data_IF_254978813413
#
_entry.id   IF_254978813413
#
_cell.length_a   1.000
_cell.length_b   1.000
_cell.length_c   1.000
_cell.angle_alpha   90.00
_cell.angle_beta   90.00
_cell.angle_gamma   90.00
#
_symmetry.space_group_name_H-M   'P 1'
#
loop_
_entity.id
_entity.type
_entity.pdbx_description
1 polymer ?
#
# COMPACT_ATOMS: atom_id res chain seq x y z
N UNK A 1 -13.38 -8.25 17.80
CA UNK A 1 -14.18 -8.39 16.83
C UNK A 1 -13.79 -7.33 15.54
N UNK A 2 -13.67 -7.59 14.55
CA UNK A 2 -13.38 -6.66 13.54
C UNK A 2 -14.37 -6.25 12.56
N UNK A 3 -14.62 -5.48 11.95
CA UNK A 3 -16.24 -5.46 10.88
C UNK A 3 -15.23 -4.88 9.77
N UNK A 4 -15.21 -5.10 8.43
CA UNK A 4 -14.87 -4.64 7.47
C UNK A 4 -15.91 -3.88 6.28
N UNK A 5 -15.85 -2.50 5.96
CA UNK A 5 -16.45 -1.48 4.97
C UNK A 5 -15.80 -1.57 3.81
N UNK A 6 -16.54 -2.04 2.97
CA UNK A 6 -15.41 -2.08 1.28
C UNK A 6 -15.40 -0.10 0.81
N UNK A 7 -14.92 0.71 1.31
CA UNK A 7 -14.59 2.13 1.75
C UNK A 7 -13.06 2.24 2.08
N UNK A 8 -12.79 2.50 1.31
CA UNK A 8 -11.52 3.69 1.53
C UNK A 8 -11.71 4.96 2.79
N UNK A 9 -10.78 5.00 3.67
CA UNK A 9 -11.43 6.20 4.65
C UNK A 9 -10.64 6.95 4.13
N UNK A 10 -10.22 7.32 2.91
CA UNK A 10 -9.96 8.99 2.13
C UNK A 10 -9.90 8.36 0.59
N UNK A 11 -10.79 9.61 -0.52
CA UNK A 11 -10.63 9.17 -1.59
C UNK A 11 -9.06 9.13 -2.38
N UNK A 12 -8.80 7.85 -3.07
CA UNK A 12 -7.63 8.03 -4.01
C UNK A 12 -8.06 9.12 -5.33
N UNK A 13 -7.38 10.08 -5.55
CA UNK A 13 -7.69 10.81 -7.09
C UNK A 13 -6.99 10.59 -7.76
N UNK A 14 -7.47 9.86 -9.22
CA UNK A 14 -6.86 8.71 -10.09
C UNK A 14 -5.86 9.76 -10.63
N UNK A 15 -4.83 8.98 -11.11
CA UNK A 15 -3.34 9.79 -11.78
C UNK A 15 -2.86 8.49 -12.32
N UNK A 16 -2.01 8.69 -13.42
CA UNK A 16 -0.65 7.99 -14.06
C UNK A 16 -0.07 7.12 -13.15
N UNK A 17 0.38 6.04 -13.73
CA UNK A 17 0.81 5.14 -12.80
C UNK A 17 2.86 5.96 -12.86
N UNK A 18 3.24 5.32 -11.80
CA UNK A 18 4.53 5.65 -11.53
C UNK A 18 5.27 5.13 -10.52
N UNK A 19 5.62 3.98 -10.88
CA UNK A 19 6.74 3.07 -10.28
C UNK A 19 8.02 3.48 -9.46
N UNK A 20 8.40 4.83 -9.21
CA UNK A 20 9.10 5.51 -8.26
C UNK A 20 8.50 6.36 -7.51
N UNK A 21 7.59 6.37 -7.29
CA UNK A 21 6.11 7.19 -6.54
C UNK A 21 6.11 5.40 -5.57
N UNK A 22 5.71 4.30 -6.60
CA UNK A 22 5.35 3.56 -5.24
C UNK A 22 6.35 2.81 -4.83
N UNK A 23 7.81 2.62 -5.01
CA UNK A 23 8.70 2.33 -4.65
C UNK A 23 9.01 3.48 -3.06
N UNK A 24 8.52 4.69 -3.26
CA UNK A 24 9.03 5.93 -2.11
C UNK A 24 7.82 5.38 -1.37
N UNK A 25 6.77 5.10 -1.51
CA UNK A 25 5.50 4.78 -0.34
C UNK A 25 5.40 3.74 0.13
N UNK A 26 6.20 2.45 -0.26
CA UNK A 26 6.64 1.28 0.16
C UNK A 26 7.52 0.97 1.10
N UNK A 27 8.00 2.48 1.70
CA UNK A 27 8.91 2.80 3.11
C UNK A 27 7.17 3.31 4.31
N UNK A 28 6.89 4.12 3.62
CA UNK A 28 5.27 4.32 4.30
C UNK A 28 4.76 3.36 4.92
N UNK A 29 4.30 2.09 3.48
CA UNK A 29 3.73 1.02 4.05
C UNK A 29 4.23 -0.01 5.22
N UNK A 30 5.43 -0.01 4.90
CA UNK A 30 6.24 -1.26 5.33
C UNK A 30 7.41 -1.21 5.80
N UNK A 31 8.24 -0.02 5.92
CA UNK A 31 9.08 0.52 6.39
C UNK A 31 9.61 0.64 7.63
N UNK A 32 10.42 0.89 8.72
CA UNK A 32 10.95 1.11 9.80
C UNK A 32 9.73 1.93 10.63
N UNK A 33 9.53 2.86 9.59
CA UNK A 33 8.15 4.06 10.66
C UNK A 33 7.28 4.16 9.83
N UNK A 34 6.82 2.88 8.96
CA UNK A 34 5.38 2.59 7.94
C UNK A 34 4.69 1.91 8.83
N UNK A 35 2.97 2.54 8.32
CA UNK A 35 2.07 2.19 8.64
C UNK A 35 1.62 0.42 8.79
N UNK A 36 2.13 -0.35 8.89
CA UNK A 36 2.06 -1.47 9.23
C UNK A 36 3.36 -1.80 10.69
N UNK A 37 3.96 -0.86 11.25
CA UNK A 37 4.44 -0.93 12.55
C UNK A 37 3.05 -0.25 13.36
N UNK A 38 3.12 0.90 12.88
CA UNK A 38 2.49 1.45 13.71
C UNK A 38 0.59 0.80 13.80
N UNK A 39 0.16 -0.01 13.27
CA UNK A 39 -1.45 -0.69 13.36
C UNK A 39 -0.63 -1.71 14.08
N UNK A 40 0.51 -2.76 14.13
CA UNK A 40 0.41 -3.89 14.94
C UNK A 40 1.14 -3.38 15.85
N UNK A 41 1.69 -2.00 16.47
CA UNK A 41 1.84 -1.10 17.49
C UNK A 41 1.17 -1.22 18.85
N UNK A 42 0.13 -0.68 18.29
CA UNK A 42 -1.49 -0.26 18.44
C UNK A 42 -1.65 -1.29 19.01
N UNK A 43 -2.39 -2.08 17.77
CA UNK A 43 -2.93 -3.51 18.33
C UNK A 43 -2.53 -4.26 19.50
N UNK A 44 -1.13 -4.76 19.16
CA UNK A 44 -0.65 -5.35 20.05
C UNK A 44 -0.84 -4.71 21.54
N UNK A 45 -0.38 -3.50 21.87
CA UNK A 45 -1.16 -2.61 23.03
C UNK A 45 -1.88 -3.39 23.64
N UNK A 46 -3.06 -2.57 22.67
CA UNK A 46 -4.30 -2.81 23.06
C UNK A 46 -4.74 -4.16 23.67
N UNK A 47 -4.23 -5.38 22.91
CA UNK A 47 -4.29 -6.51 23.42
C UNK A 47 -3.47 -6.70 24.89
N UNK A 48 -2.88 -6.34 24.96
CA UNK A 48 -1.53 -6.63 26.07
C UNK A 48 -2.16 -5.97 26.91
N UNK A 49 -3.14 -4.85 26.98
CA UNK A 49 -3.45 -3.91 28.01
C UNK A 49 -3.84 -4.28 29.37
N UNK A 50 -3.15 -3.62 30.48
CA UNK A 50 -4.05 -3.63 31.83
C UNK A 50 -4.18 -2.91 32.71
N UNK A 51 -5.41 -3.02 33.68
CA UNK A 51 -5.97 -2.10 34.27
C UNK A 51 -7.37 -1.42 34.08
N UNK A 52 -7.49 -0.65 34.68
CA UNK A 52 -8.86 -0.06 34.48
C UNK A 52 -9.12 1.15 33.94
N UNK A 53 -7.66 1.76 33.29
CA UNK A 53 -7.80 3.22 32.67
C UNK A 53 -8.67 3.26 31.05
N UNK A 54 -9.99 2.72 31.54
CA UNK A 54 -10.59 2.91 30.11
C UNK A 54 -10.47 3.92 28.81
N UNK A 55 -10.54 5.35 29.26
CA UNK A 55 -9.94 6.29 28.17
C UNK A 55 -8.61 5.86 27.57
N UNK A 56 -7.50 5.48 28.24
CA UNK A 56 -6.44 5.14 26.79
C UNK A 56 -6.51 3.52 26.35
N UNK A 57 -7.19 2.67 26.90
CA UNK A 57 -7.32 1.61 26.26
C UNK A 57 -8.28 1.82 24.88
N UNK A 58 -9.57 2.89 24.68
CA UNK A 58 -10.57 3.21 24.14
C UNK A 58 -9.29 4.16 23.32
N UNK A 59 -8.36 5.01 23.54
CA UNK A 59 -7.80 5.61 22.68
C UNK A 59 -6.64 4.98 21.92
N UNK A 60 -6.21 3.58 22.06
CA UNK A 60 -4.94 3.13 21.82
C UNK A 60 -5.93 1.96 20.66
N UNK A 61 -6.88 1.26 21.01
CA UNK A 61 -7.81 0.92 20.46
C UNK A 61 -8.29 1.38 19.18
N UNK A 62 -8.63 2.74 19.40
CA UNK A 62 -9.30 3.30 17.85
C UNK A 62 -8.25 3.77 16.75
N UNK A 63 -7.01 4.34 17.55
CA UNK A 63 -6.25 4.41 16.87
C UNK A 63 -5.79 3.05 16.30
N UNK A 64 -5.14 2.13 16.72
CA UNK A 64 -5.01 0.44 15.97
C UNK A 64 -6.00 0.24 14.97
N UNK A 65 -6.84 1.02 15.57
CA UNK A 65 -8.33 0.66 14.24
C UNK A 65 -8.05 1.62 12.72
N UNK A 66 -7.78 2.59 13.20
CA UNK A 66 -7.44 3.61 12.17
C UNK A 66 -6.07 3.06 11.16
N UNK A 67 -5.26 2.98 11.51
CA UNK A 67 -3.90 2.36 11.05
C UNK A 67 -4.79 1.26 10.27
N UNK A 68 -5.18 0.44 10.60
CA UNK A 68 -5.49 -1.15 9.47
C UNK A 68 -6.12 -0.08 8.13
N UNK A 69 -7.07 0.99 8.28
CA UNK A 69 -6.89 1.63 7.16
C UNK A 69 -6.28 2.51 6.44
N UNK A 70 -4.94 2.97 6.89
CA UNK A 70 -4.07 3.47 6.98
C UNK A 70 -3.29 2.71 5.71
N UNK A 71 -2.83 1.28 6.19
CA UNK A 71 -2.62 0.19 6.02
C UNK A 71 -3.33 -0.05 4.62
N UNK A 72 -4.58 0.20 4.42
CA UNK A 72 -5.45 -0.64 2.79
C UNK A 72 -5.01 0.81 2.14
N UNK A 73 -5.05 1.71 2.36
CA UNK A 73 -5.09 3.32 1.74
C UNK A 73 -3.45 3.07 1.25
N UNK A 74 -2.29 3.21 1.28
CA UNK A 74 -1.44 2.99 1.51
C UNK A 74 -1.36 1.99 0.26
N UNK A 75 -1.80 0.69 0.59
CA UNK A 75 -1.11 -0.24 -0.36
C UNK A 75 -1.98 -0.55 -1.81
N UNK A 76 -3.33 0.24 -1.19
CA UNK A 76 -3.97 0.71 -2.42
C UNK A 76 -3.80 1.52 -3.53
N UNK A 77 -3.14 2.61 -3.01
CA UNK A 77 -1.89 3.59 -3.77
C UNK A 77 -1.07 3.28 -4.57
N UNK A 78 -0.49 2.57 -3.64
CA UNK A 78 0.76 1.56 -4.27
C UNK A 78 0.55 1.12 -5.33
N UNK A 79 -1.09 0.39 -5.85
CA UNK A 79 -1.28 -0.74 -6.38
C UNK A 79 -1.66 -0.38 -7.63
N UNK A 80 -2.30 1.15 -7.36
CA UNK A 80 -2.83 2.07 -8.81
C UNK A 80 -1.39 2.81 -9.23
N UNK A 81 -0.61 2.92 -8.38
CA UNK A 81 0.76 3.63 -8.95
C UNK A 81 1.82 2.66 -10.18
N UNK A 82 1.32 1.43 -9.70
CA UNK A 82 2.06 0.30 -10.70
C UNK A 82 1.16 -0.33 -11.75
N UNK A 83 -0.30 -0.17 -11.61
CA UNK A 83 -1.13 -0.47 -12.54
C UNK A 83 -0.89 0.12 -13.92
N UNK A 84 -0.04 -0.95 -14.35
CA UNK A 84 0.58 -0.34 -15.94
C UNK A 84 -0.37 -2.27 -16.80
N UNK A 85 -1.66 -2.37 -16.45
CA UNK A 85 -2.55 -3.25 -17.25
C UNK A 85 -2.40 -2.58 -18.62
N UNK A 86 -2.36 -3.60 -19.53
CA UNK A 86 -2.33 -3.99 -21.19
C UNK A 86 -3.08 -2.53 -21.58
N UNK A 87 -4.09 -1.73 -21.14
CA UNK A 87 -4.84 -0.71 -22.00
C UNK A 87 -4.79 0.86 -20.92
N UNK A 88 -3.32 0.32 -20.28
CA UNK A 88 -2.74 2.03 -19.81
C UNK A 88 -1.96 2.09 -21.43
N UNK A 89 -2.20 3.69 -21.55
CA UNK A 89 -1.85 4.38 -22.51
C UNK A 89 -1.08 5.74 -22.17
N UNK A 90 -0.51 5.97 -21.07
CA UNK A 90 0.80 6.57 -20.59
C UNK A 90 1.88 6.77 -21.04
N UNK A 91 2.68 7.72 -21.25
CA UNK A 91 3.54 8.18 -21.46
C UNK A 91 5.08 7.08 -20.31
N UNK A 92 5.50 6.18 -21.55
CA UNK A 92 6.09 4.74 -20.93
C UNK A 92 5.99 3.93 -20.63
N UNK A 93 4.04 3.50 -21.03
CA UNK A 93 3.72 2.04 -21.05
C UNK A 93 4.30 1.12 -21.93
N UNK A 94 5.30 0.39 -21.41
CA UNK A 94 5.95 -1.29 -22.43
C UNK A 94 4.52 -1.47 -22.85
N UNK A 95 5.03 -0.89 -24.38
CA UNK A 95 4.40 -1.98 -25.78
C UNK A 95 3.73 -2.77 -25.27
N UNK A 96 2.37 -2.85 -25.61
CA UNK A 96 1.59 -4.15 -25.61
C UNK A 96 2.07 -5.44 -25.69
N UNK A 97 1.91 -6.44 -25.52
CA UNK A 97 2.75 -7.66 -25.18
C UNK A 97 2.33 -7.95 -26.89
N UNK A 98 3.16 -7.91 -27.99
CA UNK A 98 2.49 -7.83 -29.48
C UNK A 98 3.16 -7.58 -30.79
N UNK A 99 4.37 -6.47 -30.00
CA UNK A 99 4.80 -5.63 -31.11
C UNK A 99 6.78 -5.83 -31.00
N UNK A 100 6.89 -6.86 -30.52
CA UNK A 100 8.33 -7.67 -30.35
C UNK A 100 8.82 -6.74 -29.33
N UNK A 101 8.68 -5.70 -28.63
CA UNK A 101 8.45 -5.03 -26.94
C UNK A 101 8.58 -5.93 -25.87
N UNK A 102 9.38 -6.19 -25.00
CA UNK A 102 9.46 -6.85 -23.91
C UNK A 102 9.41 -5.93 -22.78
N UNK A 103 7.25 -7.27 -22.93
CA UNK A 103 7.09 -7.08 -21.90
C UNK A 103 7.63 -6.69 -20.43
N UNK A 104 6.67 -5.52 -19.66
CA UNK A 104 7.52 -5.13 -18.11
C UNK A 104 9.16 -4.57 -18.63
N UNK A 105 9.52 -3.99 -19.45
CA UNK A 105 10.56 -3.67 -19.65
C UNK A 105 11.00 -2.38 -18.70
N UNK A 106 9.88 -2.12 -18.34
CA UNK A 106 10.03 -0.38 -17.17
C UNK A 106 10.78 -1.08 -15.93
N UNK A 107 10.53 -2.89 -15.46
CA UNK A 107 11.34 -3.19 -14.37
C UNK A 107 12.39 -3.48 -14.03
N UNK A 108 13.24 -3.43 -15.42
CA UNK A 108 14.79 -3.58 -15.39
C UNK A 108 15.35 -2.00 -14.88
N UNK A 109 14.86 -0.67 -15.27
CA UNK A 109 15.21 0.42 -14.39
C UNK A 109 14.57 1.04 -13.41
N UNK A 110 13.40 0.26 -12.95
CA UNK A 110 13.07 0.80 -11.02
C UNK A 110 13.44 0.56 -10.59
N UNK A 111 13.31 0.70 -9.01
CA UNK A 111 13.76 0.81 -7.77
C UNK A 111 13.94 -0.49 -7.39
N UNK A 112 12.50 -0.53 -7.31
CA UNK A 112 12.10 -1.76 -7.27
C UNK A 112 11.42 -3.36 -7.96
N UNK A 113 12.15 -4.14 -8.12
CA UNK A 113 11.99 -4.81 -9.18
C UNK A 113 11.38 -5.87 -8.77
N UNK A 114 10.56 -6.37 -7.27
CA UNK A 114 10.11 -7.30 -6.74
C UNK A 114 8.68 -6.97 -6.30
N UNK A 115 8.34 -5.61 -7.08
CA UNK A 115 7.21 -5.21 -7.26
C UNK A 115 6.36 -5.83 -8.65
N UNK A 116 7.22 -6.04 -9.51
CA UNK A 116 6.89 -6.50 -10.57
C UNK A 116 7.15 -8.12 -10.58
N UNK A 117 7.95 -8.72 -9.88
CA UNK A 117 8.41 -10.41 -10.29
C UNK A 117 7.58 -11.33 -9.06
N UNK A 118 7.46 -10.57 -7.97
CA UNK A 118 6.93 -10.99 -6.39
C UNK A 118 5.31 -10.28 -6.55
N UNK A 119 5.25 -8.89 -6.33
CA UNK A 119 4.13 -8.87 -6.01
C UNK A 119 3.05 -8.50 -7.20
N UNK A 120 3.89 -9.05 -8.99
CA UNK A 120 2.87 -9.11 -10.00
C UNK A 120 2.03 -7.33 -9.95
N UNK A 121 3.00 -5.91 -9.70
CA UNK A 121 2.15 -5.16 -9.87
C UNK A 121 1.90 -4.45 -8.52
N UNK A 122 1.98 -4.95 -7.32
CA UNK A 122 1.16 -4.73 -6.41
C UNK A 122 1.95 -4.20 -5.54
N UNK A 123 1.51 -3.79 -3.83
CA UNK A 123 2.23 -3.34 -2.97
C UNK A 123 2.96 -4.79 -2.10
N UNK A 124 3.80 -4.70 -1.26
CA UNK A 124 4.17 -5.72 -0.77
C UNK A 124 4.72 -5.63 1.01
#
# INVERSE_FOLDING_TARGET
MFFHVQKLINEIIPDEPDPAAANALQEGLGGQFGEMRTMMQYLFQSFNFRGKAKPYLDLIQGIGVEEISHVELIATTINHLLDGSPRYQGKGAGAAPGNGATPLNIALSQGNIQHFLVGAQGAM
#
